data_IF_965914820465
#
_entry.id   IF_965914820465
#
_cell.length_a   1.000
_cell.length_b   1.000
_cell.length_c   1.000
_cell.angle_alpha   90.00
_cell.angle_beta   90.00
_cell.angle_gamma   90.00
#
_symmetry.space_group_name_H-M   'P 1'
#
loop_
_entity.id
_entity.type
_entity.pdbx_description
1 polymer ?
#
# COMPACT_ATOMS: atom_id res chain seq x y z
N UNK A 1 -10.01 -4.65 20.06
CA UNK A 1 -9.37 -4.83 18.56
C UNK A 1 -9.60 -3.32 17.77
N UNK A 2 -8.75 -2.45 17.74
CA UNK A 2 -8.78 -1.56 17.14
C UNK A 2 -9.01 -2.16 15.17
N UNK A 3 -9.85 -1.78 15.12
CA UNK A 3 -10.28 -2.03 13.51
C UNK A 3 -9.05 -0.86 12.56
N UNK A 4 -8.80 -1.05 11.60
CA UNK A 4 -7.55 -0.10 10.94
C UNK A 4 -9.07 0.68 9.94
N UNK A 5 -8.83 2.21 9.70
CA UNK A 5 -9.74 2.44 8.69
C UNK A 5 -8.90 2.62 7.52
N UNK A 6 -10.00 1.77 6.62
CA UNK A 6 -9.40 2.06 5.18
C UNK A 6 -9.85 3.01 3.98
N UNK A 7 -8.63 3.34 3.39
CA UNK A 7 -9.16 4.83 2.52
C UNK A 7 -9.39 3.65 1.24
N UNK A 8 -10.04 4.57 0.59
CA UNK A 8 -10.51 3.90 -1.05
C UNK A 8 -10.37 4.73 -1.78
N UNK A 9 -10.85 4.02 -3.30
CA UNK A 9 -11.02 5.30 -4.50
C UNK A 9 -12.58 4.91 -4.55
N UNK A 10 -13.62 5.69 -4.29
CA UNK A 10 -15.04 5.47 -4.49
C UNK A 10 -15.44 4.46 -6.52
N UNK A 11 -14.54 4.88 -7.25
CA UNK A 11 -14.54 4.93 -8.69
C UNK A 11 -13.86 3.49 -8.71
N UNK A 12 -13.31 3.03 -8.43
CA UNK A 12 -12.59 1.44 -8.66
C UNK A 12 -12.37 0.69 -7.81
N UNK A 13 -12.63 -0.70 -8.25
CA UNK A 13 -11.74 -1.65 -7.34
C UNK A 13 -10.79 -1.67 -7.02
N UNK A 14 -10.16 -2.10 -6.40
CA UNK A 14 -8.88 -1.92 -5.81
C UNK A 14 -8.13 -2.41 -6.46
N UNK A 15 -7.10 -1.67 -7.92
CA UNK A 15 -6.46 -2.29 -8.57
C UNK A 15 -4.76 -2.95 -8.11
N UNK A 16 -4.68 -4.57 -8.24
CA UNK A 16 -3.63 -5.18 -7.90
C UNK A 16 -2.75 -4.59 -7.07
N UNK A 17 -1.82 -4.67 -6.61
CA UNK A 17 -1.07 -3.35 -5.67
C UNK A 17 0.20 -4.38 -6.53
N UNK A 18 0.81 -3.15 -6.93
CA UNK A 18 1.81 -3.16 -7.80
C UNK A 18 3.41 -2.14 -7.36
N UNK A 19 3.11 -1.71 -6.29
CA UNK A 19 3.89 -0.82 -5.77
C UNK A 19 4.76 -1.54 -5.10
N UNK A 20 5.40 -2.51 -4.09
CA UNK A 20 6.09 -2.75 -3.91
C UNK A 20 6.65 -4.05 -4.67
N UNK A 21 7.79 -4.55 -4.21
CA UNK A 21 8.48 -5.89 -5.32
C UNK A 21 7.69 -7.29 -4.59
N UNK A 22 7.45 -7.23 -3.32
CA UNK A 22 6.25 -7.92 -2.81
C UNK A 22 4.59 -7.97 -3.73
N UNK A 23 4.61 -6.90 -3.63
CA UNK A 23 2.91 -6.71 -4.46
C UNK A 23 3.31 -6.53 -5.95
N UNK A 24 4.25 -7.00 -6.38
CA UNK A 24 4.72 -7.12 -8.00
C UNK A 24 4.76 -8.58 -8.05
N UNK A 25 5.54 -9.03 -6.91
CA UNK A 25 5.82 -11.17 -6.81
C UNK A 25 4.12 -11.59 -7.80
N UNK A 26 3.19 -10.70 -6.29
CA UNK A 26 1.70 -11.71 -6.63
C UNK A 26 1.06 -10.97 -7.64
N UNK A 27 0.84 -9.96 -7.94
CA UNK A 27 0.67 -9.45 -8.64
C UNK A 27 1.31 -10.53 -10.68
N UNK A 28 2.41 -10.30 -11.03
CA UNK A 28 3.04 -11.52 -11.99
C UNK A 28 2.32 -13.00 -11.53
N UNK A 29 2.33 -13.35 -10.21
CA UNK A 29 1.44 -14.52 -10.52
C UNK A 29 -0.09 -14.65 -10.85
N UNK A 30 -0.81 -14.14 -10.03
CA UNK A 30 -1.66 -13.68 -10.47
C UNK A 30 -2.12 -13.65 -12.27
N UNK A 31 -1.69 -12.63 -12.37
CA UNK A 31 -1.77 -11.94 -13.95
C UNK A 31 -0.89 -12.96 -15.17
N UNK A 32 0.14 -13.45 -14.83
CA UNK A 32 1.04 -14.27 -16.04
C UNK A 32 1.09 -15.65 -15.87
N UNK A 33 1.21 -16.28 -14.52
CA UNK A 33 1.23 -17.72 -13.97
C UNK A 33 0.08 -18.14 -13.78
N UNK A 34 -1.21 -17.92 -13.21
CA UNK A 34 -2.39 -18.62 -13.40
C UNK A 34 -2.80 -18.94 -14.55
N UNK A 35 -2.92 -17.57 -15.34
CA UNK A 35 -3.53 -17.97 -16.82
C UNK A 35 -2.86 -19.01 -17.94
N UNK A 36 -1.48 -18.97 -17.80
CA UNK A 36 -0.90 -20.01 -18.00
C UNK A 36 -0.96 -21.29 -17.72
N UNK A 37 -0.77 -21.84 -16.68
CA UNK A 37 -1.58 -22.70 -15.82
C UNK A 37 -2.37 -23.06 -16.48
N UNK A 38 -3.96 -22.19 -16.40
CA UNK A 38 -5.36 -22.24 -17.05
C UNK A 38 -4.74 -22.88 -18.28
N UNK A 39 -4.15 -22.00 -18.86
CA UNK A 39 -3.95 -22.40 -20.39
C UNK A 39 -3.44 -23.76 -20.40
N UNK A 40 -2.87 -24.91 -19.69
CA UNK A 40 -2.20 -25.97 -20.40
C UNK A 40 -2.73 -27.09 -19.36
N UNK A 41 -4.21 -26.92 -19.02
CA UNK A 41 -5.15 -27.89 -18.20
C UNK A 41 -4.87 -28.14 -16.75
N UNK A 42 -3.77 -27.18 -16.14
CA UNK A 42 -3.43 -27.07 -14.48
C UNK A 42 -4.20 -26.56 -14.13
N UNK A 43 -4.80 -26.50 -12.86
CA UNK A 43 -5.20 -25.46 -11.76
C UNK A 43 -4.59 -25.06 -11.09
N UNK A 44 -3.97 -23.70 -10.93
CA UNK A 44 -3.19 -23.20 -10.01
C UNK A 44 -3.88 -23.43 -8.62
N UNK A 45 -3.05 -23.81 -7.69
CA UNK A 45 -2.89 -24.48 -6.48
C UNK A 45 -2.30 -23.36 -5.63
N UNK A 46 -3.15 -22.80 -4.33
CA UNK A 46 -1.72 -21.71 -3.76
C UNK A 46 -0.82 -22.95 -2.69
N UNK A 47 -0.66 -23.96 -2.99
CA UNK A 47 0.23 -24.49 -2.52
C UNK A 47 1.87 -24.61 -3.46
N UNK A 48 1.07 -24.18 -4.40
CA UNK A 48 2.10 -24.15 -5.70
C UNK A 48 3.20 -22.56 -5.19
N UNK A 49 2.95 -21.82 -4.34
CA UNK A 49 3.40 -20.44 -3.91
C UNK A 49 4.91 -20.34 -4.08
N UNK A 50 5.80 -19.18 -5.02
CA UNK A 50 6.78 -19.53 -4.71
C UNK A 50 7.98 -19.49 -6.31
N UNK A 51 6.91 -19.64 -7.53
CA UNK A 51 7.28 -19.33 -8.35
C UNK A 51 8.11 -17.89 -8.48
N UNK A 52 7.67 -16.82 -8.23
CA UNK A 52 8.16 -15.44 -8.26
C UNK A 52 8.28 -15.39 -6.82
N UNK A 53 9.79 -15.07 -6.29
CA UNK A 53 10.12 -14.53 -5.06
C UNK A 53 10.98 -13.66 -5.22
N UNK A 54 11.59 -12.59 -4.33
CA UNK A 54 12.42 -11.50 -4.53
C UNK A 54 13.48 -11.92 -3.67
N UNK A 55 14.69 -10.77 -3.46
CA UNK A 55 15.92 -11.57 -3.15
C UNK A 55 15.80 -11.09 -1.74
N UNK A 56 16.38 -11.85 -0.36
CA UNK A 56 15.77 -11.81 0.83
C UNK A 56 16.58 -10.45 1.54
N UNK A 57 17.47 -9.87 0.67
CA UNK A 57 18.15 -8.17 1.05
C UNK A 57 17.38 -7.40 1.04
N UNK A 58 16.58 -7.49 -0.21
CA UNK A 58 15.80 -6.35 -0.48
C UNK A 58 14.98 -6.32 0.61
N UNK A 59 14.57 -4.68 0.93
CA UNK A 59 13.13 -4.45 1.65
C UNK A 59 11.83 -4.94 1.00
N UNK A 60 11.12 -5.62 0.95
CA UNK A 60 9.95 -6.19 0.47
C UNK A 60 9.11 -5.19 0.27
N UNK A 61 9.18 -3.56 0.77
CA UNK A 61 8.22 -2.62 0.71
C UNK A 61 8.51 -1.67 -0.58
N UNK A 62 10.05 -1.36 -0.96
CA UNK A 62 10.98 -0.93 -1.55
C UNK A 62 9.90 -1.16 -3.06
N UNK A 63 9.60 -0.36 -3.84
CA UNK A 63 9.34 -0.12 -4.88
C UNK A 63 10.15 -0.70 -6.63
N UNK A 64 11.91 -1.03 -5.96
CA UNK A 64 12.00 -1.37 -6.74
C UNK A 64 13.67 -2.62 -5.97
N UNK A 65 13.71 -3.60 -6.71
CA UNK A 65 14.44 -4.82 -5.97
C UNK A 65 14.93 -5.88 -7.36
N UNK A 66 15.51 -7.40 -6.76
CA UNK A 66 15.09 -8.39 -7.48
C UNK A 66 14.73 -9.32 -7.29
N UNK A 67 13.44 -9.20 -8.29
CA UNK A 67 12.70 -10.68 -8.62
C UNK A 67 13.33 -12.31 -9.03
N UNK A 68 13.25 -13.04 -8.38
CA UNK A 68 14.45 -14.21 -8.64
C UNK A 68 12.75 -15.07 -9.29
N UNK A 69 12.67 -15.12 -10.61
CA UNK A 69 12.12 -16.51 -11.23
C UNK A 69 11.93 -17.82 -11.36
N UNK A 70 11.66 -18.85 -10.72
CA UNK A 70 11.37 -20.24 -10.38
C UNK A 70 10.64 -21.10 -11.81
N UNK A 71 11.39 -21.44 -12.77
CA UNK A 71 10.63 -21.60 -14.38
C UNK A 71 9.80 -23.09 -13.41
N UNK A 72 8.76 -23.26 -13.49
CA UNK A 72 7.32 -24.24 -12.89
C UNK A 72 8.24 -25.41 -13.75
N UNK A 73 8.23 -26.63 -13.34
CA UNK A 73 8.50 -27.82 -14.10
C UNK A 73 7.71 -28.15 -14.93
N UNK A 74 6.29 -27.51 -15.18
CA UNK A 74 5.31 -27.87 -16.10
C UNK A 74 5.60 -27.07 -17.22
N UNK A 75 6.51 -26.02 -17.13
CA UNK A 75 6.98 -24.81 -18.65
C UNK A 75 8.56 -25.40 -18.72
N UNK A 76 9.20 -26.46 -18.40
CA UNK A 76 10.47 -27.01 -18.81
C UNK A 76 10.58 -26.76 -20.16
N UNK A 77 11.54 -26.09 -20.42
CA UNK A 77 11.63 -25.57 -22.47
C UNK A 77 10.96 -24.49 -22.79
N UNK A 78 10.63 -23.84 -21.97
CA UNK A 78 9.28 -22.93 -22.16
C UNK A 78 10.26 -21.65 -21.70
N UNK A 79 11.25 -21.46 -21.41
CA UNK A 79 11.95 -20.80 -20.24
C UNK A 79 12.02 -19.68 -21.53
N UNK A 80 12.25 -19.08 -22.76
CA UNK A 80 12.00 -18.33 -23.49
C UNK A 80 10.77 -17.34 -23.54
N UNK A 81 9.71 -18.17 -23.78
CA UNK A 81 8.32 -18.05 -23.37
C UNK A 81 8.21 -17.18 -22.33
N UNK A 82 8.53 -17.92 -21.30
CA UNK A 82 8.19 -16.84 -19.99
C UNK A 82 8.71 -15.89 -20.03
N UNK A 83 9.90 -15.78 -20.11
CA UNK A 83 10.81 -14.32 -19.87
C UNK A 83 10.22 -13.45 -20.86
N UNK A 84 9.85 -13.84 -22.07
CA UNK A 84 9.31 -12.39 -22.85
C UNK A 84 7.59 -12.13 -22.28
N UNK A 85 6.90 -13.28 -21.80
CA UNK A 85 5.32 -13.26 -21.52
C UNK A 85 5.61 -11.84 -20.08
N UNK A 86 7.15 -12.37 -19.35
CA UNK A 86 7.13 -11.87 -18.18
C UNK A 86 7.49 -9.93 -18.65
N UNK A 87 8.64 -9.82 -19.55
CA UNK A 87 8.80 -8.57 -20.01
C UNK A 87 7.74 -7.99 -21.05
N UNK A 88 7.10 -8.53 -21.40
CA UNK A 88 5.61 -8.17 -21.80
C UNK A 88 4.39 -7.17 -21.20
N UNK A 89 4.58 -8.21 -19.51
CA UNK A 89 3.21 -7.46 -18.62
C UNK A 89 4.07 -6.49 -17.93
N UNK A 90 5.01 -6.52 -17.73
CA UNK A 90 6.53 -5.39 -17.35
C UNK A 90 6.19 -4.19 -18.28
N UNK A 91 6.24 -4.38 -19.18
CA UNK A 91 6.03 -3.05 -20.25
C UNK A 91 4.63 -2.50 -20.27
N UNK A 92 3.78 -3.27 -20.02
CA UNK A 92 2.21 -2.55 -20.12
C UNK A 92 2.34 -2.54 -18.76
N UNK A 93 3.14 -2.15 -17.41
CA UNK A 93 2.97 -1.34 -16.34
C UNK A 93 4.35 -0.02 -16.40
N UNK A 94 5.15 -0.19 -17.69
CA UNK A 94 5.96 0.79 -17.49
C UNK A 94 7.11 0.33 -16.58
N UNK A 95 7.34 -1.12 -16.23
CA UNK A 95 8.12 -1.00 -15.32
C UNK A 95 9.20 -1.08 -15.74
N UNK A 96 10.39 -0.93 -15.65
CA UNK A 96 11.83 -1.26 -16.40
C UNK A 96 12.39 -1.91 -15.38
N UNK A 97 12.36 -3.16 -16.24
CA UNK A 97 14.02 -4.34 -15.65
C UNK A 97 15.08 -4.08 -16.46
N UNK A 98 16.17 -4.71 -15.74
CA UNK A 98 17.56 -4.79 -16.00
C UNK A 98 17.67 -5.78 -17.26
N UNK A 99 18.84 -6.62 -17.51
CA UNK A 99 18.89 -7.42 -17.98
C UNK A 99 18.77 -8.38 -17.03
N UNK A 100 17.72 -9.68 -17.53
CA UNK A 100 17.10 -10.20 -17.10
C UNK A 100 18.63 -11.94 -16.80
N UNK A 101 19.04 -12.24 -15.78
CA UNK A 101 20.19 -13.27 -15.99
C UNK A 101 19.81 -14.62 -15.36
N UNK A 102 19.97 -15.57 -16.18
CA UNK A 102 19.57 -17.22 -15.84
C UNK A 102 20.59 -17.58 -14.96
N UNK A 103 20.47 -18.28 -13.88
CA UNK A 103 20.87 -18.67 -12.96
C UNK A 103 22.05 -19.34 -13.51
N UNK A 104 23.02 -19.95 -13.31
CA UNK A 104 23.93 -21.17 -13.61
C UNK A 104 22.76 -22.45 -12.83
N UNK A 105 22.67 -23.17 -13.32
CA UNK A 105 21.91 -24.61 -12.96
C UNK A 105 22.86 -25.11 -11.39
N UNK A 106 22.70 -24.92 -10.85
CA UNK A 106 23.19 -25.74 -9.29
C UNK A 106 22.67 -27.41 -9.60
N UNK A 107 23.96 -27.89 -9.17
CA UNK A 107 23.98 -29.04 -9.36
C UNK A 107 22.74 -30.11 -8.90
N UNK A 108 22.33 -29.01 -7.19
CA UNK A 108 21.49 -30.33 -6.88
C UNK A 108 19.62 -29.36 -7.19
N UNK A 109 19.85 -28.25 -7.88
CA UNK A 109 18.52 -28.07 -8.21
C UNK A 109 18.31 -27.78 -10.39
N UNK A 110 17.36 -28.69 -10.65
CA UNK A 110 16.79 -29.29 -11.89
C UNK A 110 15.95 -28.04 -12.14
N UNK A 111 16.05 -27.23 -11.62
CA UNK A 111 15.21 -25.68 -11.64
C UNK A 111 15.74 -24.54 -12.41
N UNK A 112 15.33 -24.02 -13.38
CA UNK A 112 15.59 -22.87 -14.18
C UNK A 112 15.57 -21.87 -13.45
N UNK A 113 16.34 -20.81 -12.89
CA UNK A 113 16.15 -19.66 -12.45
C UNK A 113 16.55 -18.16 -13.19
N UNK A 114 15.37 -17.08 -13.23
CA UNK A 114 15.62 -16.03 -13.76
C UNK A 114 15.94 -14.68 -12.66
N UNK A 115 16.87 -14.29 -12.70
CA UNK A 115 17.27 -12.99 -11.62
C UNK A 115 16.74 -11.96 -12.67
N UNK A 116 15.93 -11.08 -12.14
CA UNK A 116 14.79 -10.06 -12.86
C UNK A 116 15.24 -8.73 -12.05
N UNK A 117 15.91 -8.02 -12.31
CA UNK A 117 16.47 -6.56 -11.33
C UNK A 117 15.34 -5.86 -12.25
N UNK A 118 14.48 -4.95 -11.15
CA UNK A 118 13.39 -4.23 -10.78
C UNK A 118 14.31 -2.57 -10.99
N UNK A 119 14.86 -2.17 -12.16
CA UNK A 119 15.21 -0.84 -12.28
C UNK A 119 14.64 0.73 -11.92
N UNK A 120 13.43 0.32 -12.24
CA UNK A 120 12.26 1.50 -12.36
C UNK A 120 11.11 1.38 -12.15
N UNK A 121 10.10 1.29 -11.00
CA UNK A 121 8.64 0.72 -11.17
C UNK A 121 7.79 2.59 -10.83
N UNK A 122 7.49 2.88 -12.14
CA UNK A 122 6.74 4.15 -12.08
C UNK A 122 4.94 3.82 -11.38
N UNK A 123 4.24 2.47 -11.26
CA UNK A 123 3.57 1.90 -10.69
C UNK A 123 3.32 2.32 -9.42
N UNK A 124 5.03 2.76 -8.48
CA UNK A 124 4.70 2.86 -7.01
C UNK A 124 4.18 4.85 -6.94
N UNK A 125 4.05 4.99 -8.27
CA UNK A 125 3.54 6.27 -8.19
C UNK A 125 2.02 6.57 -8.52
N UNK A 126 1.68 5.47 -9.20
CA UNK A 126 0.23 5.21 -9.90
C UNK A 126 -0.38 4.86 -8.72
N UNK A 127 -0.32 4.42 -7.64
CA UNK A 127 -0.82 4.42 -6.21
C UNK A 127 -1.24 5.12 -5.63
N UNK A 128 -2.47 5.11 -4.30
CA UNK A 128 -2.71 5.63 -3.39
C UNK A 128 -1.69 5.45 -2.23
N UNK A 129 -1.12 6.16 -1.37
CA UNK A 129 -0.14 5.95 -0.53
C UNK A 129 -1.01 5.27 0.19
N UNK A 130 -0.77 4.30 1.37
CA UNK A 130 -1.47 3.85 2.55
C UNK A 130 -1.44 4.99 3.39
N UNK A 131 -2.89 5.31 3.99
CA UNK A 131 -3.32 5.99 5.55
C UNK A 131 -3.63 4.83 6.84
N UNK A 132 -2.63 4.82 7.58
CA UNK A 132 -2.47 3.92 8.43
C UNK A 132 -3.18 4.70 9.86
N UNK A 133 -4.37 4.68 9.88
CA UNK A 133 -4.91 5.13 10.97
C UNK A 133 -6.34 4.25 11.73
N UNK A 134 -6.12 4.44 12.79
CA UNK A 134 -7.13 3.00 13.72
C UNK A 134 -8.52 4.05 13.64
N UNK A 135 -9.84 3.26 14.12
CA UNK A 135 -10.55 4.00 13.71
C UNK A 135 -11.52 4.81 14.63
N UNK A 136 -10.58 5.18 15.90
CA UNK A 136 -10.29 5.97 16.90
C UNK A 136 -9.63 7.60 16.45
N UNK A 137 -8.51 7.18 16.03
CA UNK A 137 -7.86 8.43 15.56
C UNK A 137 -8.79 8.77 14.32
N UNK A 138 -8.87 7.99 13.21
CA UNK A 138 -10.20 8.43 11.91
C UNK A 138 -11.04 9.27 12.55
N UNK A 139 -11.53 9.36 14.14
CA UNK A 139 -13.59 9.74 14.03
C UNK A 139 -12.44 11.28 14.63
N UNK A 140 -11.33 11.07 15.34
CA UNK A 140 -10.12 12.80 15.87
C UNK A 140 -10.22 13.60 14.65
N UNK A 141 -9.25 12.77 13.19
CA UNK A 141 -8.93 13.45 12.11
C UNK A 141 -10.26 13.94 11.03
N UNK A 142 -11.11 12.80 11.08
CA UNK A 142 -12.03 12.79 9.31
C UNK A 142 -12.93 13.93 10.27
N UNK A 143 -13.99 13.56 11.70
CA UNK A 143 -14.68 14.42 12.48
C UNK A 143 -14.80 15.45 13.02
N UNK A 144 -13.83 15.31 13.79
CA UNK A 144 -13.84 16.33 15.06
C UNK A 144 -12.63 17.61 14.73
N UNK A 145 -11.99 17.55 13.50
CA UNK A 145 -10.72 18.19 12.93
C UNK A 145 -11.36 18.87 11.19
N UNK A 146 -11.77 17.31 10.77
CA UNK A 146 -12.05 17.85 9.81
C UNK A 146 -13.71 18.05 9.78
N UNK A 147 -14.14 17.90 10.32
CA UNK A 147 -15.88 17.89 10.23
C UNK A 147 -16.83 17.19 9.06
N UNK A 148 -16.13 15.74 8.76
CA UNK A 148 -16.86 14.67 8.41
C UNK A 148 -17.64 14.06 9.15
N UNK A 149 -19.01 13.51 8.58
CA UNK A 149 -19.79 13.23 9.37
C UNK A 149 -20.11 11.69 8.59
N UNK A 150 -19.97 10.38 9.09
CA UNK A 150 -19.82 8.71 8.58
C UNK A 150 -21.38 8.91 7.92
N UNK A 151 -21.88 8.17 7.18
CA UNK A 151 -22.64 8.25 6.49
C UNK A 151 -22.87 6.15 6.19
N UNK A 152 -24.03 5.96 7.33
CA UNK A 152 -23.77 4.18 7.34
C UNK A 152 -22.28 3.53 7.46
N UNK A 153 -21.09 3.88 8.42
CA UNK A 153 -20.34 3.76 9.07
C UNK A 153 -19.13 4.16 8.15
N UNK A 154 -19.39 5.02 7.10
CA UNK A 154 -18.25 5.49 5.55
C UNK A 154 -18.48 7.16 5.61
N UNK A 155 -17.20 7.59 5.98
CA UNK A 155 -16.81 9.19 5.46
C UNK A 155 -16.84 8.96 3.97
N UNK A 156 -17.63 9.88 3.59
CA UNK A 156 -17.50 10.15 1.89
C UNK A 156 -17.05 11.54 1.74
N UNK A 157 -16.01 12.09 0.97
CA UNK A 157 -15.43 13.21 0.75
C UNK A 157 -14.65 13.62 -1.11
N UNK A 158 -14.28 14.69 -0.87
CA UNK A 158 -13.63 15.39 -2.43
C UNK A 158 -12.49 15.19 -2.06
N UNK A 159 -11.46 14.85 -2.56
CA UNK A 159 -9.83 15.09 -2.49
C UNK A 159 -9.63 17.05 -2.47
N UNK A 160 -10.47 17.64 -3.14
CA UNK A 160 -10.30 19.28 -3.37
C UNK A 160 -10.58 19.81 -1.87
N UNK A 161 -11.82 19.20 -1.47
CA UNK A 161 -12.52 19.47 -0.38
C UNK A 161 -11.63 18.96 1.01
N UNK A 162 -10.85 18.00 0.92
CA UNK A 162 -10.27 17.43 2.20
C UNK A 162 -8.73 18.26 2.13
N UNK A 163 -8.18 18.29 0.98
CA UNK A 163 -6.96 19.72 1.30
C UNK A 163 -7.12 20.78 1.76
N UNK A 164 -8.40 21.20 1.72
CA UNK A 164 -9.05 22.75 1.97
C UNK A 164 -8.54 22.87 3.53
N UNK A 165 -9.61 21.54 4.04
CA UNK A 165 -10.02 21.45 5.42
C UNK A 165 -9.18 21.38 6.05
N UNK A 166 -7.56 20.12 6.07
CA UNK A 166 -6.38 19.84 6.06
C UNK A 166 -5.94 21.85 6.60
N UNK A 167 -5.98 22.39 5.57
CA UNK A 167 -5.15 23.67 5.49
C UNK A 167 -5.78 25.03 6.58
N UNK A 168 -7.24 24.27 6.79
CA UNK A 168 -7.98 25.42 8.13
C UNK A 168 -7.24 24.68 9.63
N UNK A 169 -6.68 23.22 9.56
CA UNK A 169 -6.40 22.84 10.61
C UNK A 169 -4.93 23.52 11.21
N UNK A 170 -5.40 24.07 12.19
CA UNK A 170 -4.46 24.61 13.43
C UNK A 170 -3.64 23.70 14.35
N UNK A 171 -2.47 24.03 15.23
CA UNK A 171 -1.73 23.50 16.22
C UNK A 171 -2.64 23.30 17.03
N UNK A 172 -3.35 24.69 17.57
CA UNK A 172 -4.69 24.79 18.47
C UNK A 172 -5.78 24.08 19.04
N UNK A 173 -6.27 23.64 17.41
CA UNK A 173 -7.54 22.53 17.22
C UNK A 173 -6.89 20.99 17.32
N UNK A 174 -6.32 20.91 17.06
CA UNK A 174 -5.13 19.48 17.43
C UNK A 174 -4.89 19.18 18.97
N UNK A 175 -4.05 20.14 19.27
CA UNK A 175 -4.43 20.34 21.10
C UNK A 175 -5.05 20.16 21.88
N UNK A 176 -6.61 20.40 21.08
CA UNK A 176 -7.82 20.69 21.98
C UNK A 176 -8.44 19.25 21.62
N UNK A 177 -8.25 18.88 20.58
CA UNK A 177 -8.80 17.41 20.23
C UNK A 177 -8.36 16.06 20.98
N UNK A 178 -6.82 16.86 21.35
CA UNK A 178 -5.83 15.35 21.90
C UNK A 178 -5.91 15.66 24.07
N UNK A 179 -6.51 16.73 24.24
CA UNK A 179 -6.30 17.32 25.51
C UNK A 179 -6.94 16.24 26.19
N UNK A 180 -6.06 15.27 27.11
CA UNK A 180 -6.68 14.41 28.50
C UNK A 180 -7.41 14.75 29.78
N UNK A 181 -8.16 14.67 30.36
CA UNK A 181 -7.62 14.62 31.92
C UNK A 181 -6.79 14.34 32.56
N UNK A 182 -5.96 15.58 33.52
CA UNK A 182 -4.41 15.01 34.24
C UNK A 182 -4.85 15.83 35.39
N UNK A 183 -4.71 15.07 36.59
CA UNK A 183 -5.17 15.36 38.25
C UNK A 183 -3.67 16.34 38.21
N UNK A 184 -4.16 17.54 39.14
CA UNK A 184 -2.65 18.09 39.14
C UNK A 184 -2.97 17.85 40.49
N UNK A 185 -1.22 17.78 40.38
CA UNK A 185 -0.66 17.27 41.42
C UNK A 185 -0.39 17.92 42.65
N UNK A 186 -0.68 19.21 42.73
CA UNK A 186 -0.27 19.97 43.89
C UNK A 186 -1.48 20.84 44.15
N UNK A 187 -2.70 20.50 44.32
CA UNK A 187 -4.04 21.14 45.10
C UNK A 187 -4.44 19.98 46.11
N UNK A 188 -4.84 20.48 47.11
CA UNK A 188 -5.93 19.73 48.30
C UNK A 188 -7.22 19.57 47.73
N UNK A 189 -7.35 20.39 46.81
CA UNK A 189 -9.01 20.02 46.00
C UNK A 189 -8.45 19.23 44.67
N UNK A 190 -9.19 18.14 44.31
CA UNK A 190 -8.66 16.93 43.16
C UNK A 190 -9.23 17.89 41.52
N UNK A 191 -9.06 18.58 41.48
CA UNK A 191 -8.87 19.46 39.93
C UNK A 191 -8.25 18.92 39.27
N UNK A 192 -9.57 18.36 38.29
CA UNK A 192 -8.69 17.94 36.63
C UNK A 192 -8.84 18.84 36.09
N UNK A 193 -7.74 18.94 35.10
CA UNK A 193 -7.26 20.25 33.90
C UNK A 193 -7.02 19.29 32.60
N UNK A 194 -7.30 19.42 31.42
CA UNK A 194 -7.19 18.93 30.38
C UNK A 194 -5.76 19.24 29.45
N UNK A 195 -5.06 18.27 29.83
CA UNK A 195 -3.47 19.12 28.70
C UNK A 195 -3.64 18.13 27.61
N UNK A 196 -3.51 18.66 26.44
CA UNK A 196 -2.70 18.44 25.43
C UNK A 196 -1.52 16.96 25.44
N UNK A 197 -2.04 15.89 24.83
CA UNK A 197 -0.57 14.96 24.82
C UNK A 197 -0.08 14.80 23.67
N UNK A 198 1.21 15.34 23.76
CA UNK A 198 2.30 15.39 22.97
C UNK A 198 2.27 14.22 22.04
N UNK A 199 2.48 13.06 22.57
CA UNK A 199 2.47 12.14 21.96
C UNK A 199 1.05 12.13 21.05
N UNK A 200 -0.38 12.00 21.75
CA UNK A 200 -1.46 11.67 20.67
C UNK A 200 -1.48 12.74 19.85
N UNK A 201 -0.48 13.97 19.87
CA UNK A 201 -0.92 15.46 18.61
C UNK A 201 0.49 14.68 17.71
N UNK A 202 1.50 14.53 18.19
CA UNK A 202 2.38 13.70 17.02
C UNK A 202 1.53 12.85 16.33
N UNK A 203 0.66 11.83 16.66
CA UNK A 203 0.00 10.76 16.11
C UNK A 203 -0.87 11.35 15.28
N UNK A 204 -1.58 12.74 15.79
CA UNK A 204 -2.41 13.39 15.23
C UNK A 204 -1.96 13.85 13.88
N UNK A 205 -1.00 14.69 13.60
CA UNK A 205 -0.71 14.95 12.66
C UNK A 205 0.21 14.11 11.52
N UNK A 206 0.79 13.34 12.24
CA UNK A 206 1.04 12.25 10.79
C UNK A 206 -0.06 11.38 10.09
N UNK A 207 -1.04 11.61 11.09
CA UNK A 207 -2.38 10.98 10.07
C UNK A 207 -3.18 12.11 9.30
N UNK A 208 -3.34 13.44 9.87
CA UNK A 208 -3.22 14.49 8.72
C UNK A 208 -2.53 14.52 7.50
N UNK A 209 -0.91 14.21 7.72
CA UNK A 209 -0.03 14.30 6.97
C UNK A 209 -0.66 12.87 5.92
N UNK A 210 -0.51 11.65 6.08
CA UNK A 210 -1.07 10.53 5.44
C UNK A 210 -2.40 10.61 4.61
N UNK A 211 -3.20 11.59 5.47
CA UNK A 211 -4.52 12.34 4.56
C UNK A 211 -4.27 12.68 3.42
N UNK A 212 -3.48 13.91 3.40
CA UNK A 212 -3.01 14.61 2.68
C UNK A 212 -2.12 14.47 1.59
N UNK A 213 -0.96 13.22 1.59
CA UNK A 213 -0.49 12.88 0.71
C UNK A 213 -1.49 12.19 -0.14
N UNK A 214 -2.45 11.39 0.33
CA UNK A 214 -3.56 10.44 0.00
C UNK A 214 -4.56 11.36 -1.46
N UNK A 215 -5.02 12.59 -0.64
CA UNK A 215 -5.55 13.41 -0.97
C UNK A 215 -5.10 14.37 -2.34
N UNK A 216 -3.70 14.86 -2.41
CA UNK A 216 -2.95 14.84 -3.07
C UNK A 216 -2.42 14.40 -4.37
N UNK A 217 -2.25 12.93 -4.03
CA UNK A 217 -2.07 11.95 -5.47
C UNK A 217 -3.06 11.52 -5.98
N UNK A 218 -4.35 11.65 -5.26
CA UNK A 218 -5.98 11.20 -5.94
C UNK A 218 -5.96 12.44 -6.81
N UNK A 219 -6.03 13.75 -6.62
CA UNK A 219 -5.94 14.87 -7.82
C UNK A 219 -5.25 14.75 -8.63
N UNK A 220 -3.68 14.44 -8.42
CA UNK A 220 -2.68 14.45 -9.93
C UNK A 220 -3.25 13.22 -10.48
N UNK A 221 -3.84 12.02 -9.84
CA UNK A 221 -3.98 11.07 -10.74
C UNK A 221 -5.71 11.28 -11.24
N UNK A 222 -6.37 12.63 -11.09
CA UNK A 222 -7.74 12.71 -11.63
C UNK A 222 -8.87 12.22 -11.03
N UNK A 223 -8.70 11.73 -9.47
CA UNK A 223 -9.83 11.02 -8.64
C UNK A 223 -10.01 11.96 -8.16
N UNK A 224 -11.58 12.00 -8.21
CA UNK A 224 -12.39 13.33 -7.19
C UNK A 224 -12.90 13.24 -6.15
N UNK A 225 -13.43 11.59 -5.87
CA UNK A 225 -14.34 10.88 -4.55
C UNK A 225 -13.71 9.83 -3.90
N UNK A 226 -13.32 10.56 -2.64
CA UNK A 226 -12.48 9.30 -2.03
C UNK A 226 -13.50 9.02 -1.04
N UNK A 227 -13.33 7.71 -0.13
CA UNK A 227 -13.96 7.13 1.09
C UNK A 227 -13.47 6.56 2.27
N UNK A 228 -13.70 6.54 3.41
CA UNK A 228 -12.84 5.82 4.30
C UNK A 228 -13.76 5.01 5.29
N UNK A 229 -13.32 3.58 5.06
CA UNK A 229 -14.06 2.84 6.18
C UNK A 229 -13.34 1.64 7.38
#
# INVERSE_FOLDING_TARGET
MNRKLTFTLTEQANPLRTRSIADLCDYLTDRLLVPQFAANGANWRREYMNFFTFDNTCDPLQPTGTLFFHVPPLFAGCSASLEAAILSELGRLQIKAGPIVHEPRAAAADVITMRIPIVDNPTALLQPPEVNMSRTRGAVVLRDLLGYQPTNGRYEFTADDVLQRLAGVTEERVAACTASPVKEKAAASSRVQREPSLVSMRAVRRCLDEVRQFAEWALRHNYRRLSAI
#
